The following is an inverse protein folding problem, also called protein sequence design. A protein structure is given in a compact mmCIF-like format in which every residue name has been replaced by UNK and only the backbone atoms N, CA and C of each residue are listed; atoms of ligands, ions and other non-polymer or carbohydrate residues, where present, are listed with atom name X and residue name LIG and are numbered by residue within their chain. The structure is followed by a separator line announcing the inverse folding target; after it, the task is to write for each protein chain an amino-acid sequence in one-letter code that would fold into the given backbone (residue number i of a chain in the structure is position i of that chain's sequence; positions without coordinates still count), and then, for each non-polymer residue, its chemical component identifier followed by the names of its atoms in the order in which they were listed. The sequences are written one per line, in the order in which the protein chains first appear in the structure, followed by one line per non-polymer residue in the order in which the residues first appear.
data_IF_148538279078
#
_entry.id   IF_148538279078
#
_cell.length_a   1.000
_cell.length_b   1.000
_cell.length_c   1.000
_cell.angle_alpha   90.00
_cell.angle_beta   90.00
_cell.angle_gamma   90.00
#
_symmetry.space_group_name_H-M   'P 1'
#
loop_
_entity.id
_entity.type
_entity.pdbx_description
1 polymer ?
#
# COMPACT_ATOMS: atom_id res chain seq x y z
N UNK A 1 -15.84 14.10 -1.05
CA UNK A 1 -16.04 12.91 0.07
C UNK A 1 -15.70 13.44 1.56
N UNK A 2 -16.30 12.58 2.41
CA UNK A 2 -16.25 13.40 3.79
C UNK A 2 -14.93 13.27 3.96
N UNK A 3 -14.43 14.19 5.25
CA UNK A 3 -13.22 14.54 5.83
C UNK A 3 -13.35 14.53 7.42
N UNK A 4 -13.15 12.58 7.96
CA UNK A 4 -13.63 13.23 9.61
C UNK A 4 -12.64 13.25 10.34
N UNK A 5 -11.82 13.38 11.28
CA UNK A 5 -11.18 13.82 12.24
C UNK A 5 -10.87 12.25 13.08
N UNK A 6 -11.95 11.43 13.07
CA UNK A 6 -11.64 10.01 13.44
C UNK A 6 -11.09 9.20 12.41
N UNK A 7 -10.79 9.46 10.90
CA UNK A 7 -10.23 8.80 10.04
C UNK A 7 -8.91 8.65 10.10
N UNK A 8 -8.39 7.29 9.37
CA UNK A 8 -7.05 7.13 9.86
C UNK A 8 -6.14 8.02 8.86
N UNK A 9 -4.99 8.65 9.62
CA UNK A 9 -4.00 10.09 9.10
C UNK A 9 -3.57 9.74 8.09
N UNK A 10 -3.19 8.87 7.58
CA UNK A 10 -2.76 8.49 6.31
C UNK A 10 -3.83 9.13 5.27
N UNK A 11 -5.21 8.32 5.32
CA UNK A 11 -6.35 8.35 4.24
C UNK A 11 -6.58 10.07 4.26
N UNK A 12 -6.77 10.58 5.78
CA UNK A 12 -6.97 12.41 5.79
C UNK A 12 -6.07 12.88 4.75
N UNK A 13 -4.85 12.03 5.08
CA UNK A 13 -3.50 12.99 4.01
C UNK A 13 -4.11 13.10 2.34
N UNK A 14 -4.30 11.54 2.00
CA UNK A 14 -4.94 10.99 0.77
C UNK A 14 -5.71 12.32 0.18
N UNK A 15 -6.33 12.31 1.51
CA UNK A 15 -7.64 13.56 1.07
C UNK A 15 -7.74 14.92 0.89
N UNK A 16 -6.59 15.42 1.26
CA UNK A 16 -6.11 16.65 1.46
C UNK A 16 -5.43 16.67 0.66
N UNK A 17 -4.54 15.57 -0.03
CA UNK A 17 -3.47 16.06 -0.76
C UNK A 17 -3.77 16.97 -2.16
N UNK A 18 -2.77 17.61 -2.41
CA UNK A 18 -2.77 18.50 -3.62
C UNK A 18 -2.08 18.39 -4.40
N UNK A 19 -1.60 17.60 -5.50
CA UNK A 19 0.03 17.83 -6.57
C UNK A 19 -0.20 18.71 -6.87
N UNK A 20 1.31 19.43 -7.35
CA UNK A 20 1.65 20.21 -8.23
C UNK A 20 1.76 19.79 -10.03
N UNK A 21 1.24 20.58 -10.40
CA UNK A 21 1.01 20.22 -11.98
C UNK A 21 2.70 19.58 -12.78
N UNK A 22 3.60 20.45 -12.04
CA UNK A 22 5.07 19.62 -12.14
C UNK A 22 4.86 18.02 -11.75
N UNK A 23 4.30 17.57 -10.49
CA UNK A 23 4.59 16.55 -9.73
C UNK A 23 3.85 15.48 -10.32
N UNK A 24 2.28 16.11 -11.42
CA UNK A 24 1.53 14.97 -11.93
C UNK A 24 2.48 14.77 -13.05
N UNK A 25 2.89 15.83 -14.30
CA UNK A 25 3.46 15.68 -15.43
C UNK A 25 4.66 14.39 -15.01
N UNK A 26 5.55 15.18 -14.17
CA UNK A 26 6.69 13.99 -13.86
C UNK A 26 6.06 12.70 -13.79
N UNK A 27 4.77 12.18 -12.80
CA UNK A 27 4.55 10.65 -13.18
C UNK A 27 3.81 10.50 -13.95
N UNK A 28 3.19 10.54 -14.30
CA UNK A 28 2.42 10.48 -16.00
C UNK A 28 3.58 10.37 -17.18
N UNK A 29 4.49 11.06 -16.98
CA UNK A 29 5.87 10.85 -17.64
C UNK A 29 6.54 9.15 -17.69
N UNK A 30 6.23 8.91 -16.28
CA UNK A 30 6.93 7.48 -16.21
C UNK A 30 6.63 6.64 -16.77
N UNK A 31 7.33 5.58 -17.31
CA UNK A 31 6.72 4.10 -18.45
C UNK A 31 6.28 3.01 -17.51
N UNK A 32 5.61 2.81 -17.72
CA UNK A 32 4.76 1.82 -17.08
C UNK A 32 4.26 1.83 -15.55
N UNK A 33 4.14 2.87 -14.99
CA UNK A 33 3.10 3.78 -14.03
C UNK A 33 2.26 4.65 -14.02
N UNK A 34 1.07 4.28 -15.04
CA UNK A 34 0.06 4.62 -15.21
C UNK A 34 -1.05 4.03 -14.02
N UNK A 35 -1.67 5.27 -13.78
CA UNK A 35 -2.46 5.56 -12.77
C UNK A 35 -3.26 4.22 -12.46
N UNK A 36 -4.28 4.53 -11.36
CA UNK A 36 -5.63 3.81 -11.41
C UNK A 36 -6.42 4.72 -10.50
N UNK A 37 -7.39 4.63 -10.46
CA UNK A 37 -8.44 5.07 -9.61
C UNK A 37 -9.43 4.15 -9.25
N UNK A 38 -9.39 4.51 -7.57
CA UNK A 38 -10.28 3.31 -7.02
C UNK A 38 -11.15 3.87 -6.21
N UNK A 39 -12.26 3.40 -5.91
CA UNK A 39 -13.96 4.38 -5.25
C UNK A 39 -14.31 3.59 -3.83
N UNK A 40 -13.72 2.49 -3.70
CA UNK A 40 -13.76 1.46 -2.38
C UNK A 40 -12.91 0.48 -1.21
N UNK A 41 -12.80 0.20 -0.73
CA UNK A 41 -12.05 -0.29 0.47
C UNK A 41 -10.56 0.23 -0.39
N UNK A 42 -9.86 -0.06 -1.61
CA UNK A 42 -8.55 0.60 -1.24
C UNK A 42 -7.99 2.36 -1.57
N UNK A 43 -9.37 2.72 -1.58
CA UNK A 43 -9.64 4.33 -1.00
C UNK A 43 -8.55 4.56 0.38
N UNK A 44 -8.38 3.88 1.22
CA UNK A 44 -7.63 3.89 2.55
C UNK A 44 -6.20 2.93 2.27
N UNK A 45 -5.16 3.85 2.36
CA UNK A 45 -3.72 3.65 1.98
C UNK A 45 -3.72 2.21 2.72
N UNK A 46 -3.52 2.02 3.98
CA UNK A 46 -3.68 0.72 4.73
C UNK A 46 -4.10 -0.58 4.27
N UNK A 47 -5.07 -0.36 3.40
CA UNK A 47 -5.85 -1.53 2.77
C UNK A 47 -5.32 -1.45 1.57
N UNK A 48 -4.79 -0.76 0.98
CA UNK A 48 -4.14 -0.98 -0.42
C UNK A 48 -2.92 -1.11 -0.07
N UNK A 49 -2.48 -1.10 0.75
CA UNK A 49 -0.37 -1.78 1.40
C UNK A 49 -0.45 -3.52 1.37
N UNK A 50 -1.70 -3.60 2.19
CA UNK A 50 -1.84 -4.81 2.54
C UNK A 50 -2.00 -5.80 1.21
N UNK A 51 -2.60 -5.33 0.24
CA UNK A 51 -2.90 -5.66 -1.18
C UNK A 51 -2.49 -5.88 -2.26
N UNK A 52 -1.22 -4.46 -2.12
CA UNK A 52 0.16 -4.31 -2.87
C UNK A 52 1.24 -4.62 -1.95
N UNK A 53 1.61 -5.98 -1.10
CA UNK A 53 2.44 -6.76 -0.40
C UNK A 53 3.12 -4.90 -0.07
N UNK A 54 2.71 -3.71 0.21
CA UNK A 54 3.87 -2.65 0.29
C UNK A 54 4.18 -2.92 2.13
N UNK A 55 4.69 -2.29 2.16
CA UNK A 55 5.27 -1.85 3.31
C UNK A 55 4.79 -0.89 4.16
N UNK A 56 4.59 -1.08 5.41
CA UNK A 56 3.70 -0.09 6.08
C UNK A 56 4.18 1.15 6.37
N UNK A 57 5.60 1.13 6.86
CA UNK A 57 6.38 2.73 6.43
C UNK A 57 6.21 3.71 5.98
N UNK A 58 6.20 2.89 4.61
CA UNK A 58 6.02 3.81 2.83
C UNK A 58 4.82 4.69 3.35
N UNK A 59 4.85 5.65 2.68
CA UNK A 59 3.92 6.96 2.77
C UNK A 59 3.61 7.53 1.38
N UNK A 60 2.48 6.07 1.25
CA UNK A 60 2.03 5.99 -0.34
C UNK A 60 1.21 7.07 -0.65
N UNK A 61 0.38 8.18 0.79
CA UNK A 61 -0.28 8.58 0.23
C UNK A 61 -0.23 10.02 -0.26
N UNK A 62 0.87 10.30 0.07
CA UNK A 62 1.54 11.37 -0.93
C UNK A 62 1.29 11.43 -2.29
N UNK A 63 1.22 10.20 -2.69
CA UNK A 63 1.08 9.86 -4.44
C UNK A 63 -0.72 9.44 -4.30
N UNK A 64 -1.27 9.47 -3.64
CA UNK A 64 -2.74 9.51 -3.43
C UNK A 64 -3.29 10.90 -3.72
N UNK A 65 -4.34 11.48 -4.57
CA UNK A 65 -4.86 12.45 -4.67
C UNK A 65 -6.98 11.94 -4.50
N UNK A 66 -7.74 12.72 -4.44
CA UNK A 66 -9.06 12.92 -4.51
C UNK A 66 -9.59 13.51 -5.88
N UNK A 67 -10.07 12.45 -6.73
CA UNK A 67 -10.56 12.83 -8.70
C UNK A 67 -12.33 12.32 -8.50
N UNK A 68 -12.64 13.04 -9.39
CA UNK A 68 -14.29 12.45 -9.52
C UNK A 68 -13.94 12.10 -11.47
N UNK A 69 -14.59 10.94 -11.58
CA UNK A 69 -15.53 10.71 -12.54
C UNK A 69 -16.36 10.55 -12.67
N UNK A 70 -16.79 10.99 -14.45
CA UNK A 70 -17.57 11.71 -14.86
C UNK A 70 -18.35 10.56 -15.56
N UNK A 71 -19.93 10.74 -16.21
CA UNK A 71 -20.44 9.85 -16.86
C UNK A 71 -20.66 8.05 -16.25
N UNK A 72 -20.24 8.29 -14.55
CA UNK A 72 -20.68 7.22 -14.18
C UNK A 72 -21.63 7.54 -12.89
N UNK A 73 -22.01 6.05 -12.12
CA UNK A 73 -22.94 5.90 -11.07
C UNK A 73 -21.68 4.84 -10.29
N UNK A 74 -21.86 4.99 -8.33
CA UNK A 74 -21.76 3.66 -7.81
C UNK A 74 -22.64 3.30 -7.55
N UNK A 75 -23.03 1.97 -7.35
CA UNK A 75 -23.90 0.91 -6.89
C UNK A 75 -23.38 -0.18 -5.46
N UNK A 76 -24.17 -0.57 -5.22
CA UNK A 76 -24.58 -1.72 -4.05
C UNK A 76 -24.44 -2.91 -4.75
N UNK A 77 -24.20 -4.11 -4.39
CA UNK A 77 -24.92 -5.38 -5.06
C UNK A 77 -25.51 -5.92 -3.58
N UNK A 78 -24.94 -5.89 -2.31
CA UNK A 78 -26.02 -6.05 -1.35
C UNK A 78 -25.56 -5.15 -0.01
N UNK A 79 -26.27 -4.94 0.95
CA UNK A 79 -25.85 -3.70 1.57
C UNK A 79 -24.81 -3.78 2.79
N UNK A 80 -24.20 -4.57 2.65
CA UNK A 80 -22.41 -4.49 3.27
C UNK A 80 -21.49 -5.17 1.85
N UNK A 81 -21.82 -5.16 0.81
CA UNK A 81 -20.46 -5.60 -0.22
C UNK A 81 -19.68 -4.42 -0.65
N UNK A 82 -18.96 -4.29 -0.99
CA UNK A 82 -17.69 -3.67 -1.55
C UNK A 82 -18.99 -2.51 -2.89
N UNK A 83 -18.31 -1.04 -3.11
CA UNK A 83 -19.30 -0.37 -3.95
C UNK A 83 -18.48 -1.01 -5.61
N UNK A 84 -19.38 -1.09 -6.72
CA UNK A 84 -19.12 -0.94 -7.76
C UNK A 84 -19.45 -0.01 -8.81
N UNK A 85 -18.80 0.55 -9.79
CA UNK A 85 -19.47 1.54 -10.58
C UNK A 85 -19.93 0.93 -11.60
N UNK A 86 -21.10 1.29 -12.84
CA UNK A 86 -21.28 1.34 -13.92
C UNK A 86 -21.55 2.81 -14.52
N UNK A 87 -21.35 2.73 -15.96
CA UNK A 87 -21.91 3.65 -16.32
C UNK A 87 -23.37 4.00 -16.48
N UNK A 88 -23.51 5.39 -16.23
CA UNK A 88 -25.18 6.16 -16.22
C UNK A 88 -25.51 6.91 -17.71
N UNK A 89 -26.70 6.28 -17.41
CA UNK A 89 -27.37 7.26 -18.91
C UNK A 89 -27.09 8.75 -18.47
N UNK A 90 -27.01 9.03 -17.58
CA UNK A 90 -27.32 10.52 -16.86
C UNK A 90 -25.65 11.16 -17.25
N UNK A 91 -25.16 11.79 -18.18
CA UNK A 91 -23.69 12.35 -18.25
C UNK A 91 -23.04 13.44 -17.32
N UNK A 92 -24.56 13.49 -16.02
CA UNK A 92 -23.76 14.62 -15.41
C UNK A 92 -23.08 13.62 -13.90
N UNK A 93 -23.67 12.48 -14.16
CA UNK A 93 -23.63 11.64 -12.62
C UNK A 93 -21.58 11.58 -12.74
N UNK A 94 -21.36 11.84 -11.61
CA UNK A 94 -20.09 11.53 -10.83
C UNK A 94 -19.47 10.64 -9.95
N UNK A 95 -18.49 9.92 -9.78
CA UNK A 95 -18.33 9.29 -9.19
C UNK A 95 -16.81 9.93 -8.23
N UNK A 96 -16.86 9.86 -6.97
CA UNK A 96 -15.37 10.56 -6.37
C UNK A 96 -15.03 9.08 -5.79
N UNK A 97 -13.56 9.16 -5.47
CA UNK A 97 -12.84 8.32 -5.43
C UNK A 97 -11.33 8.91 -5.07
N UNK A 98 -10.19 7.92 -5.18
CA UNK A 98 -9.23 8.56 -5.08
C UNK A 98 -8.17 8.07 -6.16
N UNK A 99 -7.06 8.87 -6.77
CA UNK A 99 -6.40 8.61 -7.94
C UNK A 99 -4.74 8.64 -6.78
N UNK A 100 -4.60 6.89 -7.25
CA UNK A 100 -3.59 6.90 -7.27
C UNK A 100 -2.10 6.51 -8.11
N UNK A 101 -1.38 7.31 -7.97
CA UNK A 101 -0.27 7.48 -9.11
C UNK A 101 1.08 6.67 -8.08
N UNK A 102 2.28 6.29 -9.26
CA UNK A 102 3.54 6.22 -9.05
C UNK A 102 3.63 4.06 -8.88
N UNK A 103 2.47 3.98 -8.47
CA UNK A 103 2.50 2.52 -9.09
C UNK A 103 3.11 1.34 -10.01
N UNK A 104 4.18 0.98 -9.14
CA UNK A 104 4.73 -0.37 -10.51
C UNK A 104 3.89 -1.10 -11.04
N UNK A 105 4.37 -2.01 -11.81
CA UNK A 105 3.42 -3.36 -12.80
C UNK A 105 3.07 -4.34 -11.70
N UNK A 106 3.90 -4.65 -10.42
CA UNK A 106 4.04 -5.61 -9.59
C UNK A 106 2.32 -5.23 -8.94
N UNK A 107 2.50 -3.81 -8.25
CA UNK A 107 1.27 -3.40 -7.50
C UNK A 107 0.08 -3.12 -8.23
N UNK A 108 0.01 -2.74 -9.60
CA UNK A 108 -0.99 -2.57 -10.61
C UNK A 108 -1.36 -4.00 -10.47
N UNK A 109 -0.59 -4.92 -10.90
CA UNK A 109 -1.03 -6.54 -11.23
C UNK A 109 -1.98 -7.42 -9.86
N UNK A 110 -1.18 -6.53 -8.82
CA UNK A 110 -1.95 -6.93 -7.57
C UNK A 110 -3.30 -6.43 -7.16
N UNK A 111 -3.28 -5.38 -7.25
CA UNK A 111 -4.68 -4.40 -7.34
C UNK A 111 -5.61 -5.26 -8.27
N UNK A 112 -5.27 -5.51 -9.80
CA UNK A 112 -5.80 -6.29 -10.11
C UNK A 112 -6.50 -7.49 -9.82
N UNK A 113 -5.33 -8.56 -9.44
CA UNK A 113 -5.92 -9.91 -8.58
C UNK A 113 -7.05 -9.84 -7.47
N UNK A 114 -6.87 -8.67 -6.87
CA UNK A 114 -8.25 -8.43 -5.84
C UNK A 114 -9.18 -8.03 -6.59
N UNK A 115 -9.56 -6.70 -7.46
CA UNK A 115 -10.52 -6.30 -8.24
C UNK A 115 -11.00 -7.50 -9.27
N UNK A 116 -10.37 -8.35 -9.58
CA UNK A 116 -10.64 -8.94 -10.45
C UNK A 116 -11.86 -10.13 -10.32
N UNK A 117 -12.72 -10.23 -11.13
CA UNK A 117 -13.67 -11.45 -10.95
C UNK A 117 -15.38 -11.56 -11.37
N UNK A 118 -15.56 -9.96 -11.18
CA UNK A 118 -17.01 -9.73 -11.55
C UNK A 118 -16.42 -7.96 -11.87
N UNK A 119 -15.37 -7.89 -12.30
CA UNK A 119 -15.16 -6.10 -12.37
C UNK A 119 -14.00 -6.52 -13.85
N UNK A 120 -14.52 -5.50 -14.83
CA UNK A 120 -13.66 -5.29 -16.04
C UNK A 120 -12.75 -4.56 -15.92
N UNK A 121 -10.97 -4.05 -16.18
CA UNK A 121 -10.05 -2.98 -15.79
C UNK A 121 -10.48 -2.37 -17.11
N UNK A 122 -11.00 -1.04 -16.97
CA UNK A 122 -11.38 -0.25 -18.29
C UNK A 122 -10.41 0.99 -18.39
N UNK A 123 -10.05 1.92 -19.10
CA UNK A 123 -9.60 3.16 -19.00
C UNK A 123 -10.46 4.25 -19.09
N UNK A 124 -10.41 5.45 -18.57
CA UNK A 124 -10.85 6.42 -18.04
C UNK A 124 -10.58 7.46 -18.02
N UNK A 125 -11.19 8.64 -17.77
CA UNK A 125 -11.25 9.80 -17.59
C UNK A 125 -11.16 10.36 -15.89
N UNK A 126 -10.48 11.18 -15.29
CA UNK A 126 -10.78 11.57 -14.12
C UNK A 126 -10.38 13.17 -14.20
N UNK A 127 -11.07 13.93 -13.21
CA UNK A 127 -10.48 15.14 -12.74
C UNK A 127 -10.13 15.22 -11.36
N UNK A 128 -8.88 16.09 -11.08
CA UNK A 128 -8.43 15.93 -10.28
C UNK A 128 -7.87 17.56 -9.50
N UNK A 129 -7.78 17.94 -8.35
CA UNK A 129 -7.64 19.25 -8.27
C UNK A 129 -6.03 19.06 -8.21
N UNK A 130 -4.83 20.07 -8.87
CA UNK A 130 -3.33 20.23 -9.05
C UNK A 130 -3.54 21.31 -8.11
N UNK A 131 -2.13 22.11 -7.43
CA UNK A 131 -1.93 23.15 -7.68
C UNK A 131 -0.67 23.44 -9.00
N UNK A 132 -1.11 25.30 -9.57
CA UNK A 132 -0.79 25.58 -10.57
C UNK A 132 0.87 25.88 -10.52
N UNK A 133 1.89 26.69 -11.42
CA UNK A 133 2.98 26.80 -10.98
C UNK A 133 2.81 28.63 -10.68
N UNK A 134 1.75 29.08 -9.95
CA UNK A 134 1.04 30.36 -9.61
C UNK A 134 1.09 29.70 -7.89
N UNK A 135 0.88 28.57 -7.78
CA UNK A 135 0.37 28.09 -6.37
C UNK A 135 -1.91 28.39 -6.14
N UNK A 136 -2.02 28.37 -7.71
CA UNK A 136 -3.30 28.63 -7.10
C UNK A 136 -4.14 27.28 -7.96
N UNK A 137 -5.27 26.96 -7.10
CA UNK A 137 -5.80 25.46 -7.24
C UNK A 137 -6.80 25.27 -8.41
N UNK A 138 -6.54 24.34 -9.60
CA UNK A 138 -6.56 24.23 -10.73
C UNK A 138 -7.22 23.08 -10.71
N UNK A 139 -8.16 22.78 -11.71
CA UNK A 139 -8.53 20.99 -12.13
C UNK A 139 -8.21 20.85 -13.47
N UNK A 140 -7.25 20.05 -13.02
CA UNK A 140 -6.76 18.74 -14.43
C UNK A 140 -7.64 17.71 -14.82
N UNK A 141 -7.76 17.09 -15.64
CA UNK A 141 -8.41 15.85 -16.39
C UNK A 141 -6.97 15.40 -16.95
N UNK A 142 -7.27 14.10 -16.20
CA UNK A 142 -5.91 12.53 -16.13
C UNK A 142 -6.73 11.61 -16.94
N UNK A 143 -6.14 11.42 -18.33
CA UNK A 143 -6.57 10.82 -19.15
C UNK A 143 -5.77 9.16 -18.84
N UNK A 144 -6.15 7.93 -19.78
CA UNK A 144 -5.69 6.59 -19.71
C UNK A 144 -5.69 5.96 -18.17
N UNK A 145 -6.63 6.48 -17.48
CA UNK A 145 -6.25 5.75 -15.91
C UNK A 145 -7.10 4.71 -16.13
N UNK A 146 -6.70 3.42 -15.29
CA UNK A 146 -7.49 2.56 -15.38
C UNK A 146 -7.96 2.41 -14.05
N UNK A 147 -9.85 2.02 -14.02
CA UNK A 147 -10.66 1.70 -13.04
C UNK A 147 -11.42 0.62 -13.67
N UNK A 148 -11.95 -0.52 -12.09
CA UNK A 148 -12.14 -1.80 -12.49
C UNK A 148 -13.84 -0.99 -12.92
N UNK A 149 -14.55 -1.81 -13.38
CA UNK A 149 -15.95 -1.62 -14.06
C UNK A 149 -16.92 -2.21 -13.79
N UNK A 150 -18.08 -2.65 -13.12
CA UNK A 150 -18.80 -4.30 -13.04
C UNK A 150 -19.02 -4.49 -14.29
N UNK A 151 -18.73 -5.80 -14.50
CA UNK A 151 -18.92 -6.44 -16.28
C UNK A 151 -20.13 -7.40 -16.05
N UNK A 152 -20.70 -7.46 -15.38
CA UNK A 152 -21.82 -8.70 -14.75
C UNK A 152 -23.46 -7.88 -15.26
N UNK A 153 -24.40 -8.86 -15.16
CA UNK A 153 -26.04 -7.97 -15.07
C UNK A 153 -26.06 -6.71 -14.18
N UNK A 154 -26.92 -5.75 -14.44
CA UNK A 154 -27.15 -5.09 -13.63
C UNK A 154 -28.32 -5.23 -12.19
N UNK A 155 -28.76 -6.87 -12.57
CA UNK A 155 -29.61 -7.18 -11.98
C UNK A 155 -29.23 -7.06 -10.55
N UNK A 156 -30.07 -6.76 -9.09
CA UNK A 156 -29.54 -6.67 -7.89
C UNK A 156 -28.81 -5.60 -7.41
N UNK A 157 -27.94 -4.98 -8.81
CA UNK A 157 -27.54 -3.69 -8.56
C UNK A 157 -28.77 -2.32 -7.71
N UNK A 158 -27.97 -1.72 -6.47
CA UNK A 158 -28.50 -0.83 -5.93
C UNK A 158 -27.99 0.45 -6.21
N UNK A 159 -28.59 1.19 -6.62
CA UNK A 159 -27.84 2.67 -7.09
C UNK A 159 -27.33 3.40 -5.47
N UNK A 160 -26.18 4.14 -5.46
CA UNK A 160 -26.25 4.74 -4.21
C UNK A 160 -26.71 6.15 -4.88
N UNK A 161 -27.36 7.07 -3.68
CA UNK A 161 -27.23 8.62 -4.41
C UNK A 161 -26.66 9.38 -3.83
N UNK A 162 -25.21 8.98 -3.20
CA UNK A 162 -24.09 10.02 -3.36
C UNK A 162 -23.11 9.02 -3.97
N UNK A 163 -21.96 10.48 -4.49
CA UNK A 163 -21.49 10.15 -5.83
C UNK A 163 -20.16 9.30 -4.62
N UNK A 164 -19.71 9.22 -3.59
CA UNK A 164 -19.12 8.29 -3.16
C UNK A 164 -19.09 7.71 -2.31
N UNK A 165 -18.55 5.76 -1.83
CA UNK A 165 -18.80 5.45 -0.87
C UNK A 165 -18.23 5.70 0.44
N UNK A 166 -19.27 5.68 1.10
CA UNK A 166 -18.74 5.87 2.29
C UNK A 166 -17.89 4.44 3.22
N UNK A 167 -16.57 4.99 3.62
CA UNK A 167 -15.52 4.05 4.29
C UNK A 167 -16.24 3.59 5.57
N UNK A 168 -17.13 4.38 6.74
CA UNK A 168 -17.45 4.80 7.78
C UNK A 168 -17.52 3.11 8.17
N UNK A 169 -18.33 2.64 7.71
CA UNK A 169 -18.94 1.30 8.45
C UNK A 169 -17.80 -0.06 7.75
N UNK A 170 -16.79 0.40 6.99
CA UNK A 170 -15.84 -0.67 6.49
C UNK A 170 -14.55 -0.63 7.87
N UNK A 171 -14.68 0.74 7.95
CA UNK A 171 -13.30 0.63 8.52
C UNK A 171 -13.94 0.21 10.34
N UNK A 172 -15.38 -0.14 10.39
CA UNK A 172 -15.63 -0.71 11.42
C UNK A 172 -15.66 -2.06 11.62
N UNK A 173 -15.50 -2.59 10.21
CA UNK A 173 -15.33 -4.57 10.04
C UNK A 173 -14.07 -5.27 10.42
N UNK A 174 -14.69 -6.33 11.35
CA UNK A 174 -13.80 -7.26 11.49
C UNK A 174 -12.54 -7.69 10.19
N UNK A 175 -12.76 -7.46 8.90
CA UNK A 175 -11.56 -7.42 7.89
C UNK A 175 -11.04 -6.43 7.93
N UNK A 176 -11.26 -4.96 8.15
CA UNK A 176 -10.58 -3.64 8.15
C UNK A 176 -9.32 -3.94 9.68
N UNK A 177 -9.81 -4.27 10.63
CA UNK A 177 -9.17 -4.94 12.10
C UNK A 177 -8.02 -5.99 11.55
N UNK A 178 -8.57 -6.93 11.14
CA UNK A 178 -7.71 -7.65 10.34
C UNK A 178 -6.57 -7.55 9.48
N UNK A 179 -6.89 -6.51 8.62
CA UNK A 179 -6.10 -6.09 7.64
C UNK A 179 -5.14 -5.22 8.63
N UNK A 180 -5.31 -4.24 9.43
CA UNK A 180 -4.64 -3.43 10.23
C UNK A 180 -4.02 -4.19 10.75
N UNK A 181 -3.73 -5.23 11.93
CA UNK A 181 -3.34 -6.17 12.78
C UNK A 181 -2.54 -6.96 11.60
N UNK A 182 -2.20 -7.14 10.52
CA UNK A 182 -1.52 -8.13 9.49
C UNK A 182 -0.53 -7.27 9.30
N UNK A 183 -0.49 -6.05 9.23
CA UNK A 183 0.30 -4.66 8.53
C UNK A 183 1.47 -4.45 10.02
N UNK A 184 0.59 -4.44 10.89
CA UNK A 184 1.42 -4.12 12.06
C UNK A 184 2.17 -5.23 12.12
N UNK A 185 1.99 -6.32 12.37
CA UNK A 185 2.64 -7.64 12.47
C UNK A 185 3.76 -7.67 11.76
N UNK A 186 3.83 -7.43 10.85
CA UNK A 186 4.68 -7.66 9.20
C UNK A 186 5.51 -6.65 9.94
N UNK A 187 5.45 -5.05 10.21
CA UNK A 187 6.13 -4.07 10.40
C UNK A 187 7.36 -4.59 11.53
N UNK A 188 6.35 -5.03 12.69
CA UNK A 188 6.86 -5.61 13.64
C UNK A 188 8.14 -6.62 13.90
N UNK A 189 8.00 -7.42 12.81
CA UNK A 189 8.72 -8.79 12.77
C UNK A 189 9.87 -8.07 11.79
N UNK A 190 10.21 -7.31 10.63
CA UNK A 190 11.25 -6.64 10.10
C UNK A 190 11.85 -6.03 11.11
N UNK A 191 11.11 -5.01 11.97
CA UNK A 191 12.10 -4.59 12.93
C UNK A 191 12.94 -4.95 13.92
N UNK A 192 12.18 -6.27 13.74
CA UNK A 192 13.01 -7.05 15.04
C UNK A 192 14.31 -7.96 14.15
N UNK A 193 13.87 -8.08 12.84
CA UNK A 193 15.68 -8.87 12.34
C UNK A 193 16.25 -7.69 11.54
N UNK A 194 15.87 -6.44 11.15
CA UNK A 194 16.79 -5.44 11.17
C UNK A 194 17.70 -5.35 12.40
N UNK A 195 17.06 -5.29 14.09
CA UNK A 195 17.77 -5.27 15.02
C UNK A 195 18.42 -5.76 14.96
N UNK A 196 18.85 -7.52 14.95
CA UNK A 196 19.56 -8.58 14.56
C UNK A 196 20.93 -8.39 13.74
N UNK A 197 20.08 -8.14 12.78
CA UNK A 197 21.65 -8.00 11.73
C UNK A 197 22.31 -6.49 12.18
N UNK A 198 22.09 -5.89 13.11
CA UNK A 198 23.25 -4.85 13.40
C UNK A 198 23.73 -4.83 14.32
N UNK A 199 23.38 -6.12 14.99
CA UNK A 199 24.15 -6.89 16.31
C UNK A 199 25.33 -7.69 16.10
N UNK A 200 25.14 -8.45 14.73
CA UNK A 200 25.98 -9.39 14.21
C UNK A 200 27.17 -8.37 13.20
N UNK A 201 26.82 -7.12 12.56
CA UNK A 201 27.72 -6.32 12.04
C UNK A 201 28.93 -5.74 13.00
N UNK A 202 27.89 -5.30 14.37
CA UNK A 202 29.24 -5.37 15.93
C UNK A 202 30.33 -5.49 16.07
N UNK A 203 30.61 -6.73 15.25
CA UNK A 203 31.56 -7.66 16.00
C UNK A 203 32.91 -8.57 15.21
N UNK A 204 33.28 -7.36 14.57
CA UNK A 204 34.73 -8.02 13.98
C UNK A 204 35.69 -7.18 14.58
N UNK A 205 36.63 -8.95 14.76
CA UNK A 205 37.66 -9.01 15.42
C UNK A 205 37.85 -9.30 17.23
N UNK A 206 37.84 -10.56 17.38
CA UNK A 206 38.63 -11.37 18.16
C UNK A 206 39.60 -11.62 17.71
N UNK A 207 40.92 -11.65 17.19
CA UNK A 207 41.65 -11.70 16.68
C UNK A 207 42.68 -12.44 17.60
N UNK A 208 43.06 -13.37 17.00
CA UNK A 208 43.96 -14.79 17.97
C UNK A 208 45.50 -13.52 18.00
N UNK A 209 45.93 -13.04 18.94
CA UNK A 209 47.51 -13.05 19.39
C UNK A 209 47.59 -12.98 20.46
N UNK A 210 47.69 -13.88 21.58
CA UNK A 210 49.20 -13.66 22.44
C UNK A 210 50.31 -14.96 22.49
N UNK A 211 51.04 -14.67 21.64
CA UNK A 211 52.11 -15.38 21.74
C UNK A 211 53.39 -14.44 22.24
N UNK A 212 53.74 -14.04 23.47
CA UNK A 212 55.32 -14.15 23.48
C UNK A 212 55.84 -14.91 25.22
N UNK A 213 56.78 -14.99 24.94
CA UNK A 213 57.40 -16.10 25.66
C UNK A 213 58.61 -15.68 26.64
N UNK A 214 59.75 -16.28 26.73
CA UNK A 214 59.34 -17.64 28.19
C UNK A 214 60.11 -17.30 28.96
N UNK A 215 60.06 -18.15 30.55
CA UNK A 215 60.92 -18.37 31.48
C UNK A 215 60.99 -19.44 32.27
N UNK A 216 62.37 -20.45 32.19
CA UNK A 216 62.70 -21.29 33.21
C UNK A 216 61.93 -21.66 34.03
N UNK A 217 62.29 -22.91 34.70
CA UNK A 217 62.90 -24.24 34.38
C UNK A 217 62.41 -25.66 35.38
N UNK A 218 63.09 -26.48 35.31
CA UNK A 218 62.92 -28.19 36.40
C UNK A 218 62.20 -28.61 36.20
N UNK A 219 61.81 -29.42 35.76
CA UNK A 219 62.37 -31.08 36.25
C UNK A 219 61.30 -31.68 36.57
N UNK A 220 61.50 -33.16 36.33
CA UNK A 220 60.97 -34.61 37.18
C UNK A 220 59.34 -34.73 37.42
N UNK A 221 58.73 -35.56 37.17
CA UNK A 221 59.31 -36.98 36.69
C UNK A 221 58.13 -37.92 35.51
N UNK A 222 58.85 -38.68 34.63
CA UNK A 222 58.24 -40.29 34.37
C UNK A 222 56.79 -40.58 34.90
N UNK A 223 56.25 -41.24 34.09
CA UNK A 223 55.81 -42.55 33.52
C UNK A 223 54.85 -43.09 33.48
N UNK A 224 54.87 -43.44 32.08
CA UNK A 224 54.74 -44.84 31.70
C UNK A 224 52.70 -45.49 31.74
N UNK A 225 52.99 -45.55 30.40
CA UNK A 225 52.10 -47.24 30.31
C UNK A 225 50.28 -47.30 30.28
N UNK A 226 50.03 -47.51 29.67
CA UNK A 226 48.95 -48.66 29.10
C UNK A 226 47.53 -48.44 29.57
N UNK A 227 46.69 -49.12 28.98
CA UNK A 227 45.53 -50.07 29.17
C UNK A 227 43.91 -49.14 28.94
N UNK A 228 43.35 -49.05 28.13
CA UNK A 228 42.42 -49.91 27.28
C UNK A 228 40.99 -49.98 28.13
N UNK A 229 40.02 -50.31 27.00
CA UNK A 229 38.69 -48.92 26.92
C UNK A 229 37.59 -49.73 27.53
N UNK A 230 36.47 -49.32 27.36
CA UNK A 230 34.92 -49.44 27.22
C UNK A 230 34.09 -50.40 28.77
N UNK A 231 33.45 -49.14 29.27
CA UNK A 231 32.20 -49.29 28.66
C UNK A 231 31.21 -47.92 28.79
#
# INVERSE_FOLDING_TARGET
MELKPWYPSDYRHALENILTSNEVDRILSKPDCGPRFVYGPLMLPTVLKYHIHMNQQIDISKNMTQATLHGYRICQFAGSSPPVIIRSTDPRSTVQGILIFDLNNEQRNAIYDFEAGLMDLCSVQVDIWQWDDEYTRSVRTVDGVGAFQWNSPTDGLTPLEAASWSVDRFLESAFYEHVWRSQMAVEAEEQLSASVQLGEEANPHLSSEQQLSPGRDRSRFRSSLDDIPEM
#
